data_IF_622025798261
#
_entry.id   IF_622025798261
#
_cell.length_a   1.000
_cell.length_b   1.000
_cell.length_c   1.000
_cell.angle_alpha   90.00
_cell.angle_beta   90.00
_cell.angle_gamma   90.00
#
_symmetry.space_group_name_H-M   'P 1'
#
loop_
_entity.id
_entity.type
_entity.pdbx_description
1 polymer ?
#
# COMPACT_ATOMS: atom_id res chain seq x y z
N UNK A 1 -16.03 -28.93 -6.93
CA UNK A 1 -15.16 -27.85 -6.76
C UNK A 1 -14.15 -28.00 -6.52
N UNK A 2 -13.15 -28.18 -6.82
CA UNK A 2 -11.69 -28.27 -6.22
C UNK A 2 -10.84 -26.67 -5.75
N UNK A 3 -10.78 -26.65 -4.34
CA UNK A 3 -10.12 -25.80 -4.23
C UNK A 3 -8.43 -25.93 -5.21
N UNK A 4 -8.10 -25.01 -5.55
CA UNK A 4 -6.65 -25.46 -6.18
C UNK A 4 -5.48 -25.23 -5.10
N UNK A 5 -4.97 -25.83 -5.05
CA UNK A 5 -3.81 -25.77 -4.16
C UNK A 5 -2.73 -25.21 -4.17
N UNK A 6 -2.59 -24.22 -3.32
CA UNK A 6 -1.30 -23.54 -3.30
C UNK A 6 -0.09 -24.28 -3.45
N UNK A 7 0.49 -24.46 -4.26
CA UNK A 7 1.78 -25.20 -3.87
C UNK A 7 3.12 -23.95 -3.93
N UNK A 8 3.44 -23.62 -3.15
CA UNK A 8 4.36 -23.00 -2.66
C UNK A 8 5.87 -23.51 -2.60
N UNK A 9 5.97 -23.62 -4.19
CA UNK A 9 7.83 -24.56 -4.34
C UNK A 9 8.40 -23.79 -4.10
N UNK A 10 9.46 -24.03 -3.65
CA UNK A 10 11.03 -23.50 -3.49
C UNK A 10 11.92 -22.67 -4.75
N UNK A 11 11.46 -22.87 -5.82
CA UNK A 11 11.46 -22.29 -6.85
C UNK A 11 10.73 -21.28 -7.62
N UNK A 12 9.36 -21.10 -6.89
CA UNK A 12 8.08 -20.11 -7.07
C UNK A 12 9.07 -18.90 -8.07
N UNK A 13 8.75 -18.78 -9.47
CA UNK A 13 9.35 -17.62 -9.98
C UNK A 13 7.63 -16.93 -10.42
N UNK A 14 8.03 -15.64 -9.67
CA UNK A 14 7.13 -14.39 -9.64
C UNK A 14 7.11 -14.22 -11.46
N UNK A 15 5.98 -14.67 -11.94
CA UNK A 15 5.39 -14.88 -13.41
C UNK A 15 5.65 -12.98 -13.53
N UNK A 16 5.25 -12.20 -12.74
CA UNK A 16 5.15 -10.79 -12.78
C UNK A 16 5.51 -9.78 -12.27
N UNK A 17 5.87 -8.88 -12.92
CA UNK A 17 6.86 -7.78 -12.57
C UNK A 17 5.92 -6.93 -11.42
N UNK A 18 5.85 -6.94 -10.22
CA UNK A 18 6.07 -6.34 -9.24
C UNK A 18 5.51 -4.18 -9.49
N UNK A 19 4.95 -3.92 -9.06
CA UNK A 19 4.50 -2.31 -9.11
C UNK A 19 4.84 -1.49 -7.66
N UNK A 20 5.12 -0.17 -7.77
CA UNK A 20 4.79 0.40 -6.99
C UNK A 20 3.29 0.73 -6.86
N UNK A 21 2.29 0.74 -5.87
CA UNK A 21 1.50 1.44 -5.87
C UNK A 21 1.18 2.53 -4.31
N UNK A 22 2.02 2.25 -3.32
CA UNK A 22 1.68 3.38 -2.26
C UNK A 22 3.89 3.77 -2.30
N UNK A 23 3.80 4.97 -1.87
CA UNK A 23 5.00 5.55 -1.48
C UNK A 23 6.01 5.95 -2.71
N UNK A 24 7.24 5.80 -2.48
CA UNK A 24 8.44 5.61 -3.98
C UNK A 24 9.16 7.12 -3.95
N UNK A 25 8.59 8.62 -3.17
CA UNK A 25 9.29 9.73 -3.44
C UNK A 25 9.90 9.88 -2.25
N UNK A 26 10.84 9.27 -1.49
CA UNK A 26 11.39 9.41 -0.13
C UNK A 26 10.56 9.22 0.87
N UNK A 27 10.96 9.72 2.24
CA UNK A 27 9.72 10.00 2.93
C UNK A 27 9.65 11.26 3.47
N UNK A 28 8.40 11.78 3.79
CA UNK A 28 7.99 12.89 4.26
C UNK A 28 6.45 12.51 4.20
N UNK A 29 5.61 14.44 4.31
CA UNK A 29 4.25 14.24 4.33
C UNK A 29 3.70 14.76 3.00
N UNK A 30 3.89 14.73 1.88
CA UNK A 30 3.42 14.96 0.72
C UNK A 30 2.97 14.32 0.04
N UNK A 31 1.81 14.28 -0.52
CA UNK A 31 0.68 12.96 -0.99
C UNK A 31 1.16 12.09 -1.59
N UNK A 32 2.33 12.53 -2.25
CA UNK A 32 3.13 10.87 -2.64
C UNK A 32 4.03 10.72 -1.94
N UNK A 33 4.70 10.95 -0.97
CA UNK A 33 5.18 10.37 0.32
C UNK A 33 4.50 9.40 1.68
N UNK A 34 5.09 8.62 2.45
CA UNK A 34 4.76 8.47 3.54
C UNK A 34 6.03 8.20 4.47
N UNK A 35 5.37 8.79 5.95
CA UNK A 35 6.44 8.81 7.17
C UNK A 35 6.19 7.60 8.01
N UNK A 36 7.45 6.77 7.78
CA UNK A 36 7.12 5.34 8.96
C UNK A 36 5.87 4.47 8.91
N UNK A 37 5.60 4.18 7.56
CA UNK A 37 3.94 3.21 7.57
C UNK A 37 4.57 1.79 8.19
N UNK A 38 2.91 1.43 9.18
CA UNK A 38 3.43 0.83 9.86
C UNK A 38 2.41 -0.58 9.43
N UNK A 39 1.12 -0.41 9.23
CA UNK A 39 0.24 -1.04 8.79
C UNK A 39 -0.75 -0.71 7.13
N UNK A 40 -0.91 -1.43 6.83
CA UNK A 40 -2.02 -1.92 5.59
C UNK A 40 -2.90 -2.63 5.17
N UNK A 41 -3.99 -2.22 4.52
CA UNK A 41 -5.33 -3.14 4.39
C UNK A 41 -5.60 -2.71 2.91
N UNK A 42 -5.59 -4.12 2.42
CA UNK A 42 -6.17 -4.03 0.40
C UNK A 42 -7.69 -4.14 0.65
N UNK A 43 -8.49 -3.53 -0.51
CA UNK A 43 -9.66 -4.01 0.08
C UNK A 43 -10.30 -5.30 -1.52
N UNK A 44 -11.76 -5.17 -1.85
CA UNK A 44 -11.52 -5.90 -3.10
C UNK A 44 -11.57 -5.25 -4.32
N UNK A 45 -11.37 -4.14 -4.60
CA UNK A 45 -11.38 -3.14 -5.36
C UNK A 45 -9.42 -3.15 -5.57
N UNK A 46 -8.58 -3.56 -5.02
CA UNK A 46 -7.44 -3.40 -4.92
C UNK A 46 -6.59 -2.09 -4.44
N UNK A 47 -7.73 -1.38 -3.30
CA UNK A 47 -6.97 -0.16 -2.89
C UNK A 47 -6.12 -0.45 -1.90
N UNK A 48 -5.34 0.00 -2.05
CA UNK A 48 -4.38 -0.19 -0.70
C UNK A 48 -4.71 0.97 0.50
N UNK A 49 -4.94 0.88 2.04
CA UNK A 49 -5.22 1.72 2.67
C UNK A 49 -3.72 1.45 3.46
N UNK A 50 -3.23 2.70 3.90
CA UNK A 50 -1.98 3.06 4.71
C UNK A 50 -2.16 3.39 5.97
N UNK A 51 -1.60 3.05 7.35
CA UNK A 51 -1.53 4.10 8.60
C UNK A 51 -0.19 4.61 8.08
N UNK A 52 -0.27 5.92 7.67
CA UNK A 52 0.85 6.47 7.64
C UNK A 52 1.32 7.02 9.09
N UNK A 53 2.26 6.11 9.58
CA UNK A 53 1.95 6.73 11.55
C UNK A 53 2.86 8.14 11.69
N UNK A 54 3.74 8.56 11.33
CA UNK A 54 4.51 9.85 11.46
C UNK A 54 3.73 11.15 10.83
N UNK A 55 3.19 10.71 10.11
CA UNK A 55 1.93 11.94 9.48
C UNK A 55 1.10 11.48 10.03
N UNK A 56 0.78 10.96 10.63
CA UNK A 56 -0.63 10.84 11.72
C UNK A 56 -2.26 10.95 11.02
N UNK A 57 -1.90 9.89 9.72
CA UNK A 57 -3.25 9.85 8.63
C UNK A 57 -3.19 8.80 8.22
N UNK A 58 -4.63 8.69 7.52
CA UNK A 58 -4.56 6.96 6.69
C UNK A 58 -4.59 7.37 5.72
N UNK A 59 -4.23 6.78 4.41
CA UNK A 59 -4.03 7.65 3.16
C UNK A 59 -4.45 6.32 2.12
N UNK A 60 -5.34 6.67 1.34
CA UNK A 60 -5.96 5.80 0.45
C UNK A 60 -5.00 5.70 -0.94
N UNK A 61 -4.65 4.80 -1.89
CA UNK A 61 -3.84 4.78 -3.16
C UNK A 61 -4.48 3.58 -3.64
N UNK A 62 -5.05 3.88 -4.96
CA UNK A 62 -5.32 3.35 -5.95
C UNK A 62 -4.69 2.80 -6.81
N UNK A 63 -4.17 1.63 -7.64
CA UNK A 63 -3.82 1.07 -8.45
C UNK A 63 -3.52 1.74 -9.77
N UNK A 64 -2.15 2.27 -9.64
CA UNK A 64 -1.64 3.38 -10.63
C UNK A 64 -1.38 4.92 -10.40
N UNK A 65 -1.91 4.94 -9.24
CA UNK A 65 -1.78 6.46 -8.35
C UNK A 65 -0.62 7.07 -8.41
N UNK A 66 -0.23 7.85 -8.73
CA UNK A 66 1.18 8.44 -8.20
C UNK A 66 0.94 9.67 -6.82
N UNK A 67 -0.42 9.59 -6.46
CA UNK A 67 -0.42 10.38 -5.19
C UNK A 67 -1.35 9.48 -3.84
N UNK A 68 -1.43 9.49 -3.03
CA UNK A 68 -2.56 9.24 -2.11
C UNK A 68 -3.40 10.09 -2.04
N UNK A 69 -4.66 9.77 -1.32
CA UNK A 69 -5.82 10.27 -0.99
C UNK A 69 -5.83 10.50 0.88
N UNK A 70 -5.38 11.32 1.45
CA UNK A 70 -5.69 11.32 3.13
C UNK A 70 -7.30 10.86 3.44
N UNK A 71 -8.06 9.78 4.10
CA UNK A 71 -9.10 9.09 4.25
C UNK A 71 -9.60 9.84 5.76
N UNK A 72 -8.48 9.82 7.08
CA UNK A 72 -8.98 9.82 8.03
C UNK A 72 -7.14 10.70 8.91
N UNK A 73 -7.95 11.70 9.57
CA UNK A 73 -6.49 12.01 10.26
C UNK A 73 -5.48 13.12 9.60
N UNK A 74 -4.74 13.52 10.00
CA UNK A 74 -3.91 14.40 9.11
C UNK A 74 -3.78 15.79 10.27
N UNK A 75 -3.93 15.71 11.48
CA UNK A 75 -3.79 16.61 12.54
C UNK A 75 -3.20 16.46 13.58
N UNK A 76 -2.83 15.00 13.68
CA UNK A 76 -2.33 14.90 15.01
C UNK A 76 -0.87 15.53 14.66
N UNK A 77 -0.37 15.69 16.63
CA UNK A 77 0.67 16.11 16.57
C UNK A 77 1.72 14.96 17.42
#
# INVERSE_FOLDING_TARGET
MRASSIDIHPNAKWTQNGVTVAGGNRWGSETNQLDRPYGLYVDDDQTIYVADRWNHRIVEWKSGATNGKVVAGGNGS
#
